data_IF_594973145034
#
_entry.id   IF_594973145034
#
_cell.length_a   1.000
_cell.length_b   1.000
_cell.length_c   1.000
_cell.angle_alpha   90.00
_cell.angle_beta   90.00
_cell.angle_gamma   90.00
#
_symmetry.space_group_name_H-M   'P 1'
#
loop_
_entity.id
_entity.type
_entity.pdbx_description
1 polymer ?
#
# COMPACT_ATOMS: atom_id res chain seq x y z
N UNK A 1 15.71 24.89 -51.40
CA UNK A 1 15.45 23.79 -50.85
C UNK A 1 15.38 24.33 -49.39
N UNK A 2 14.12 24.04 -48.80
CA UNK A 2 13.57 24.11 -47.50
C UNK A 2 12.77 23.12 -46.95
N UNK A 3 13.64 22.13 -46.70
CA UNK A 3 12.75 21.21 -45.93
C UNK A 3 11.72 21.38 -44.99
N UNK A 4 10.62 21.19 -44.86
CA UNK A 4 9.74 21.59 -43.89
C UNK A 4 9.47 20.46 -42.42
N UNK A 5 10.19 20.30 -41.82
CA UNK A 5 10.48 19.17 -40.73
C UNK A 5 8.74 19.67 -40.28
N UNK A 6 7.66 18.50 -40.30
CA UNK A 6 6.30 18.84 -39.54
C UNK A 6 6.57 17.54 -38.39
N UNK A 7 6.96 18.44 -36.87
CA UNK A 7 6.74 17.68 -35.69
C UNK A 7 5.80 16.56 -36.20
N UNK A 8 5.22 15.58 -36.53
CA UNK A 8 4.54 14.40 -35.84
C UNK A 8 4.63 14.67 -34.45
N UNK A 9 3.75 15.06 -33.70
CA UNK A 9 3.37 14.41 -32.50
C UNK A 9 2.48 13.31 -32.16
N UNK A 10 3.67 12.49 -32.03
CA UNK A 10 3.05 11.28 -31.77
C UNK A 10 2.77 10.96 -30.79
N UNK A 11 0.87 11.14 -30.85
CA UNK A 11 -0.50 10.99 -29.59
C UNK A 11 -0.08 9.62 -29.57
N UNK A 12 0.55 9.41 -28.57
CA UNK A 12 0.54 8.40 -27.21
C UNK A 12 -0.98 7.92 -26.93
N UNK A 13 -1.27 6.90 -27.53
CA UNK A 13 -2.48 6.28 -27.23
C UNK A 13 -2.52 6.35 -25.55
N UNK A 14 -2.72 6.57 -24.99
CA UNK A 14 -2.44 6.53 -23.66
C UNK A 14 -3.76 5.83 -23.02
N UNK A 15 -3.42 4.76 -22.51
CA UNK A 15 -4.71 4.02 -22.00
C UNK A 15 -5.33 4.09 -20.89
N UNK A 16 -6.44 4.69 -20.98
CA UNK A 16 -6.88 5.16 -19.67
C UNK A 16 -7.68 3.93 -18.93
N UNK A 17 -7.68 3.96 -17.63
CA UNK A 17 -8.21 3.25 -16.65
C UNK A 17 -10.23 3.57 -16.13
N UNK A 18 -11.21 3.04 -17.16
CA UNK A 18 -12.23 3.78 -16.58
C UNK A 18 -13.39 2.44 -15.50
N UNK A 19 -12.62 1.14 -15.68
CA UNK A 19 -13.63 0.17 -15.35
C UNK A 19 -12.40 -0.59 -14.49
N UNK A 20 -12.75 -2.28 -14.53
CA UNK A 20 -12.19 -3.51 -13.88
C UNK A 20 -10.77 -3.27 -14.83
N UNK A 21 -10.02 -3.54 -13.99
CA UNK A 21 -8.61 -3.58 -14.19
C UNK A 21 -7.89 -4.65 -13.91
N UNK A 22 -6.86 -5.68 -14.34
CA UNK A 22 -5.97 -6.68 -13.55
C UNK A 22 -4.45 -6.20 -14.53
N UNK A 23 -3.54 -6.11 -13.52
CA UNK A 23 -2.27 -5.56 -13.36
C UNK A 23 -1.69 -6.63 -13.02
N UNK A 24 -0.79 -8.19 -13.36
CA UNK A 24 0.23 -8.77 -12.49
C UNK A 24 -0.55 -9.70 -11.56
N UNK A 25 -1.72 -9.80 -11.95
CA UNK A 25 -3.05 -10.40 -10.52
C UNK A 25 -3.50 -9.56 -9.44
N UNK A 26 -3.00 -8.38 -10.02
CA UNK A 26 -3.77 -7.28 -8.58
C UNK A 26 -5.00 -6.17 -9.47
N UNK A 27 -5.97 -6.54 -9.10
CA UNK A 27 -7.57 -6.32 -9.58
C UNK A 27 -7.75 -5.13 -8.83
N UNK A 28 -7.69 -3.90 -9.85
CA UNK A 28 -8.34 -2.35 -9.44
C UNK A 28 -10.06 -2.66 -10.00
N UNK A 29 -11.03 -2.55 -9.49
CA UNK A 29 -12.22 -2.33 -9.66
C UNK A 29 -13.30 -1.11 -9.40
N UNK A 30 -14.42 -0.92 -10.31
CA UNK A 30 -15.01 0.12 -9.83
C UNK A 30 -16.16 -0.06 -9.24
N UNK A 31 -16.86 0.25 -8.12
CA UNK A 31 -18.26 -0.82 -7.84
C UNK A 31 -18.64 0.42 -6.53
N UNK A 32 -19.77 0.57 -7.15
CA UNK A 32 -20.22 1.67 -5.83
C UNK A 32 -20.76 0.68 -5.08
N UNK A 33 -20.79 -0.20 -4.83
CA UNK A 33 -20.24 -1.01 -3.70
C UNK A 33 -19.49 -2.23 -3.44
N UNK A 34 -18.34 -1.45 -3.25
CA UNK A 34 -17.09 -2.53 -2.80
C UNK A 34 -17.49 -3.51 -2.02
N UNK A 35 -16.76 -4.46 -2.09
CA UNK A 35 -16.97 -5.91 -0.82
C UNK A 35 -16.55 -5.32 -0.12
N UNK A 36 -17.65 -5.43 1.28
CA UNK A 36 -17.39 -5.42 2.44
C UNK A 36 -15.92 -6.03 3.12
N UNK A 37 -14.92 -4.99 3.06
CA UNK A 37 -13.21 -5.91 4.01
C UNK A 37 -13.78 -5.70 5.78
N UNK A 38 -13.00 -7.24 5.86
CA UNK A 38 -12.87 -6.99 7.64
C UNK A 38 -12.83 -5.81 8.08
N UNK A 39 -12.15 -4.99 7.93
CA UNK A 39 -11.69 -3.69 8.97
C UNK A 39 -12.02 -2.58 8.24
N UNK A 40 -12.44 -1.35 8.88
CA UNK A 40 -12.90 0.18 8.66
C UNK A 40 -11.19 0.71 9.00
N UNK A 41 -11.30 1.92 8.62
CA UNK A 41 -10.07 2.39 9.21
C UNK A 41 -11.26 3.95 9.87
N UNK A 42 -10.61 4.14 10.75
CA UNK A 42 -11.60 5.08 11.71
C UNK A 42 -10.46 6.22 12.07
N UNK A 43 -11.47 7.71 12.44
CA UNK A 43 -10.53 8.74 13.11
C UNK A 43 -10.15 8.70 14.23
N UNK A 44 -8.73 8.78 14.52
CA UNK A 44 -8.00 8.92 16.03
C UNK A 44 -7.74 10.37 16.35
N UNK A 45 -9.15 10.84 16.34
CA UNK A 45 -9.06 11.95 16.94
C UNK A 45 -9.01 13.17 15.77
N UNK A 46 -9.86 14.15 15.63
CA UNK A 46 -9.87 15.29 14.67
C UNK A 46 -8.41 15.80 15.21
N UNK A 47 -7.68 15.53 13.78
CA UNK A 47 -6.20 16.41 14.31
C UNK A 47 -5.74 16.09 12.24
N UNK A 48 -4.72 17.23 12.14
CA UNK A 48 -4.07 17.94 11.28
C UNK A 48 -2.70 18.29 11.21
N UNK A 49 -2.10 17.48 9.68
CA UNK A 49 -0.56 17.31 9.62
C UNK A 49 -0.34 16.75 8.54
N UNK A 50 1.32 16.43 8.01
CA UNK A 50 1.41 15.85 7.36
C UNK A 50 1.90 14.62 7.29
N UNK A 51 1.70 14.06 8.17
CA UNK A 51 0.94 12.39 8.65
C UNK A 51 0.02 12.28 9.96
N UNK A 52 -0.83 11.74 9.17
CA UNK A 52 -2.40 11.50 10.25
C UNK A 52 -1.94 9.83 10.59
N UNK A 53 -1.84 9.32 11.49
CA UNK A 53 -2.28 8.26 12.45
C UNK A 53 -3.39 7.86 12.45
N UNK A 54 -4.00 7.08 11.50
CA UNK A 54 -5.79 6.85 11.77
C UNK A 54 -5.83 4.93 12.83
N UNK A 55 -6.92 4.71 12.60
CA UNK A 55 -7.15 3.49 13.48
C UNK A 55 -8.23 2.58 12.60
N UNK A 56 -7.85 1.53 12.50
CA UNK A 56 -8.48 0.62 12.42
C UNK A 56 -9.75 -0.05 13.31
N UNK A 57 -10.62 -0.66 12.72
CA UNK A 57 -11.92 -1.26 13.77
C UNK A 57 -11.52 -2.40 14.54
N UNK A 58 -9.98 -3.04 14.35
CA UNK A 58 -9.38 -3.95 15.20
C UNK A 58 -8.23 -3.11 16.13
N UNK A 59 -8.14 -1.99 15.80
CA UNK A 59 -7.20 -0.75 16.96
C UNK A 59 -5.75 -0.96 16.41
N UNK A 60 -5.52 -1.71 15.20
CA UNK A 60 -4.38 -1.37 14.42
C UNK A 60 -4.25 0.11 14.11
N UNK A 61 -3.00 0.87 14.21
CA UNK A 61 -2.51 2.45 13.26
C UNK A 61 -2.19 1.59 12.13
N UNK A 62 -2.83 3.16 11.05
CA UNK A 62 -2.01 3.13 9.45
C UNK A 62 -2.46 4.63 9.14
N UNK A 63 -1.05 5.12 8.47
CA UNK A 63 -0.59 6.34 8.90
C UNK A 63 -1.03 6.66 7.41
N UNK A 64 -1.62 7.90 7.09
CA UNK A 64 -1.32 8.19 5.72
C UNK A 64 -1.22 9.99 6.35
N UNK A 65 0.11 9.74 4.93
CA UNK A 65 1.05 10.83 4.84
C UNK A 65 0.84 11.67 3.46
N UNK A 66 0.95 12.76 3.79
CA UNK A 66 1.64 13.82 2.26
C UNK A 66 2.47 15.04 2.48
N UNK A 67 3.08 15.24 1.28
CA UNK A 67 3.87 16.60 0.93
C UNK A 67 2.62 17.23 1.60
N UNK A 68 1.34 17.87 1.19
CA UNK A 68 0.71 18.96 1.87
C UNK A 68 0.12 18.37 3.19
N UNK A 69 -0.57 19.54 3.81
CA UNK A 69 -1.30 19.23 5.34
C UNK A 69 -2.59 18.82 5.02
N UNK A 70 -2.92 17.75 5.71
CA UNK A 70 -3.78 17.34 5.60
C UNK A 70 -4.67 16.95 7.00
N UNK A 71 -5.96 17.05 6.91
CA UNK A 71 -7.21 17.09 7.88
C UNK A 71 -7.52 15.37 8.20
N UNK A 72 -8.23 14.84 8.94
CA UNK A 72 -8.97 13.79 9.30
C UNK A 72 -10.30 14.41 9.58
N UNK A 73 -11.34 14.00 9.30
CA UNK A 73 -12.52 13.85 9.96
C UNK A 73 -12.63 13.13 11.53
N UNK A 74 -13.18 13.65 12.71
CA UNK A 74 -13.46 13.25 13.90
C UNK A 74 -14.90 12.72 13.50
N UNK A 75 -14.70 10.98 14.34
CA UNK A 75 -16.41 10.59 14.40
C UNK A 75 -16.13 9.08 14.95
N UNK A 76 -17.22 8.06 14.61
CA UNK A 76 -17.16 6.92 15.21
C UNK A 76 -17.06 5.47 13.51
N UNK A 77 -17.45 6.55 12.56
CA UNK A 77 -17.90 6.45 11.44
C UNK A 77 -16.20 6.15 10.81
N UNK A 78 -16.52 5.43 9.32
CA UNK A 78 -15.20 5.79 8.38
C UNK A 78 -14.69 7.32 8.84
N UNK A 79 -13.56 7.44 8.48
CA UNK A 79 -12.51 8.60 8.38
C UNK A 79 -12.69 9.11 6.97
N UNK A 80 -12.65 10.27 6.67
CA UNK A 80 -12.08 11.08 5.40
C UNK A 80 -11.33 11.83 5.70
N UNK A 81 -10.12 11.39 5.06
CA UNK A 81 -8.97 12.61 4.86
C UNK A 81 -9.06 13.81 3.76
N UNK A 82 -8.68 14.30 4.13
CA UNK A 82 -8.77 15.76 3.11
C UNK A 82 -7.88 16.84 3.24
N UNK A 83 -7.29 17.38 1.84
CA UNK A 83 -6.47 18.08 2.11
C UNK A 83 -6.74 19.62 2.77
N UNK A 84 -5.91 20.41 3.53
CA UNK A 84 -5.94 22.07 4.14
C UNK A 84 -5.72 22.71 2.91
N UNK A 85 -6.18 23.71 2.70
CA UNK A 85 -5.27 25.08 1.96
C UNK A 85 -6.77 26.15 1.93
N UNK A 86 -6.41 26.99 1.98
CA UNK A 86 -7.13 28.72 1.76
C UNK A 86 -7.91 29.10 0.49
N UNK A 87 -8.87 28.51 0.10
CA UNK A 87 -9.54 28.31 -0.86
C UNK A 87 -10.01 27.31 -1.74
N UNK A 88 -10.77 27.58 -2.83
CA UNK A 88 -11.18 25.93 -3.78
C UNK A 88 -10.16 25.68 -4.38
N UNK A 89 -9.15 25.97 -4.66
CA UNK A 89 -7.60 25.22 -5.52
C UNK A 89 -6.82 25.47 -4.95
N UNK A 90 -6.25 25.34 -3.65
CA UNK A 90 -5.43 25.09 -2.43
C UNK A 90 -5.99 23.88 -1.64
N UNK A 91 -7.31 23.52 -1.54
CA UNK A 91 -7.60 22.82 -0.50
C UNK A 91 -7.21 21.21 -0.62
N UNK A 92 -6.43 20.52 -1.53
CA UNK A 92 -5.77 19.28 -1.94
C UNK A 92 -4.66 19.07 -1.28
N UNK A 93 -4.28 17.94 -1.95
CA UNK A 93 -3.12 17.87 -1.47
C UNK A 93 -2.66 16.62 -2.96
N UNK A 94 -0.91 16.71 -3.14
CA UNK A 94 -0.18 16.36 -4.66
C UNK A 94 -0.86 14.68 -3.99
N UNK A 95 0.36 14.23 -3.21
CA UNK A 95 0.11 12.76 -3.16
C UNK A 95 -0.25 11.92 -1.83
N UNK A 96 -0.53 11.07 -1.70
CA UNK A 96 -0.93 10.29 -0.49
C UNK A 96 -0.66 8.95 -0.56
N UNK A 97 -0.37 8.46 0.83
CA UNK A 97 0.69 7.60 0.97
C UNK A 97 -0.34 6.98 2.31
N UNK A 98 -0.71 5.43 2.06
CA UNK A 98 -1.64 5.31 3.11
C UNK A 98 -0.38 3.81 3.65
N UNK A 99 -0.22 3.90 4.78
CA UNK A 99 1.30 2.96 5.56
C UNK A 99 0.88 1.94 6.44
N UNK A 100 0.17 1.15 6.63
CA UNK A 100 -0.10 0.06 7.88
C UNK A 100 1.25 0.25 8.92
N UNK A 101 1.07 0.84 9.82
CA UNK A 101 2.30 0.90 10.69
C UNK A 101 2.65 -0.50 11.34
N UNK A 102 3.70 -1.34 10.77
CA UNK A 102 4.44 -2.45 11.58
C UNK A 102 4.72 -2.29 13.35
N UNK A 103 5.28 -3.09 13.46
CA UNK A 103 5.19 -3.96 14.86
C UNK A 103 6.30 -3.19 15.38
N UNK A 104 6.35 -2.14 16.52
CA UNK A 104 7.86 -1.65 17.33
C UNK A 104 7.41 -1.70 18.91
N UNK A 105 8.56 -1.78 19.08
CA UNK A 105 8.49 -1.83 20.83
C UNK A 105 7.18 -0.86 21.61
N UNK A 106 6.85 -1.97 22.12
CA UNK A 106 5.31 -1.95 22.90
C UNK A 106 4.20 -1.47 22.40
N UNK A 107 4.26 -1.54 20.85
CA UNK A 107 3.09 -1.47 19.80
C UNK A 107 2.90 -2.95 18.53
N UNK A 108 2.14 -3.70 18.89
CA UNK A 108 1.88 -4.85 17.84
C UNK A 108 1.23 -4.35 16.54
N UNK A 109 1.86 -4.32 15.45
CA UNK A 109 1.50 -4.28 14.36
C UNK A 109 0.82 -4.90 12.95
N UNK A 110 0.72 -4.54 11.84
CA UNK A 110 0.42 -5.83 10.89
C UNK A 110 1.59 -5.24 9.63
N UNK A 111 1.71 -6.23 8.54
CA UNK A 111 2.76 -5.98 7.57
C UNK A 111 2.28 -5.31 6.55
N UNK A 112 1.12 -5.44 6.29
CA UNK A 112 -0.21 -4.86 5.18
C UNK A 112 -1.10 -5.53 4.96
N UNK A 113 -1.55 -5.12 3.69
CA UNK A 113 -3.23 -5.48 3.08
C UNK A 113 -3.08 -6.41 2.01
N UNK A 114 -4.45 -6.93 1.88
CA UNK A 114 -4.58 -7.87 0.56
C UNK A 114 -5.55 -7.22 0.18
N UNK A 115 -6.48 -6.81 0.35
CA UNK A 115 -7.18 -5.71 -0.01
C UNK A 115 -7.27 -4.45 0.71
N UNK A 116 -7.90 -3.62 -0.67
CA UNK A 116 -8.33 -2.63 0.45
C UNK A 116 -9.71 -1.38 -0.79
N UNK A 117 -10.25 -1.10 0.22
CA UNK A 117 -11.60 -0.08 -0.57
C UNK A 117 -11.22 1.47 -0.44
N UNK A 118 -11.70 2.16 -0.82
CA UNK A 118 -11.64 3.63 -0.76
C UNK A 118 -12.46 4.50 -1.73
N UNK A 119 -13.06 5.67 -1.08
CA UNK A 119 -13.80 6.57 -2.17
C UNK A 119 -12.62 7.68 -1.53
N UNK A 120 -12.07 8.16 -3.61
CA UNK A 120 -11.47 9.08 -3.74
C UNK A 120 -11.55 10.23 -4.54
N UNK A 121 -11.46 11.35 -4.66
CA UNK A 121 -12.16 12.19 -5.17
C UNK A 121 -11.17 13.49 -5.40
N UNK A 122 -11.07 14.04 -6.67
CA UNK A 122 -10.12 14.55 -7.71
C UNK A 122 -10.47 16.08 -6.81
N UNK A 123 -9.71 17.47 -7.14
CA UNK A 123 -10.02 18.61 -6.83
C UNK A 123 -10.40 19.47 -7.88
N UNK A 124 -11.39 19.91 -8.42
CA UNK A 124 -11.80 20.62 -9.17
C UNK A 124 -13.17 21.17 -9.35
N UNK A 125 -13.93 21.98 -10.41
CA UNK A 125 -14.96 22.45 -10.97
C UNK A 125 -15.31 21.83 -12.08
N UNK A 126 -15.97 21.53 -11.93
CA UNK A 126 -16.94 21.36 -12.98
C UNK A 126 -17.24 19.23 -13.03
N UNK A 127 -17.76 18.85 -14.43
CA UNK A 127 -17.84 17.57 -14.75
C UNK A 127 -16.64 17.30 -15.79
N UNK A 128 -15.32 17.43 -15.49
CA UNK A 128 -14.01 16.68 -15.57
C UNK A 128 -13.65 15.36 -15.34
N UNK A 129 -13.56 14.62 -16.27
CA UNK A 129 -12.53 13.47 -15.96
C UNK A 129 -11.29 13.65 -15.61
N UNK A 130 -10.94 13.07 -14.46
CA UNK A 130 -9.00 13.62 -13.67
C UNK A 130 -8.62 12.25 -13.78
N UNK A 131 -7.55 12.16 -14.01
CA UNK A 131 -6.55 11.40 -14.28
C UNK A 131 -5.13 11.15 -13.08
N UNK A 132 -5.25 10.20 -12.51
CA UNK A 132 -3.83 9.90 -11.41
C UNK A 132 -3.42 8.49 -11.52
N UNK A 133 -2.38 8.42 -10.51
CA UNK A 133 -1.84 7.31 -10.83
C UNK A 133 -2.27 6.34 -9.35
N UNK A 134 -2.23 5.06 -8.83
CA UNK A 134 -2.01 4.02 -8.07
C UNK A 134 -1.48 3.29 -7.95
N UNK A 135 -0.03 3.24 -6.75
CA UNK A 135 1.13 2.25 -7.09
C UNK A 135 0.77 1.50 -5.53
N UNK A 136 1.11 0.17 -5.85
CA UNK A 136 0.79 -0.83 -4.68
C UNK A 136 2.44 -1.23 -4.71
N UNK A 137 3.05 -1.05 -3.63
CA UNK A 137 3.91 -1.66 -3.24
C UNK A 137 3.84 -2.63 -2.27
N UNK A 138 4.80 -3.78 -2.70
CA UNK A 138 4.76 -4.77 -2.22
C UNK A 138 5.53 -5.25 -1.04
N UNK A 139 4.72 -6.00 0.21
CA UNK A 139 5.77 -6.39 0.86
C UNK A 139 7.21 -7.37 0.56
N UNK A 140 6.92 -7.98 -0.40
CA UNK A 140 8.66 -8.96 -0.86
C UNK A 140 8.67 -8.16 -1.60
N UNK A 141 8.69 -6.63 -2.07
CA UNK A 141 9.49 -5.66 -2.64
C UNK A 141 9.16 -5.88 -4.06
N UNK A 142 9.07 -4.70 -4.39
CA UNK A 142 8.57 -4.08 -5.91
C UNK A 142 7.35 -3.52 -5.89
N UNK A 143 6.95 -2.88 -6.84
CA UNK A 143 5.44 -2.33 -7.22
C UNK A 143 4.95 -2.45 -8.24
N UNK A 144 3.69 -2.54 -7.83
CA UNK A 144 2.39 -2.47 -9.23
C UNK A 144 1.96 -1.04 -9.66
N UNK A 145 1.78 -0.71 -10.69
CA UNK A 145 1.32 0.60 -10.72
C UNK A 145 -0.40 0.74 -11.77
N UNK A 146 -0.84 0.90 -11.49
CA UNK A 146 -2.20 1.57 -12.41
C UNK A 146 -2.05 2.95 -12.62
N UNK A 147 -1.74 2.94 -14.04
CA UNK A 147 -1.69 4.12 -14.55
C UNK A 147 -2.71 4.82 -15.45
N UNK A 148 -2.92 6.14 -15.22
CA UNK A 148 -4.35 6.94 -15.88
C UNK A 148 -5.35 6.25 -15.56
N UNK A 149 -5.51 5.99 -13.96
CA UNK A 149 -6.45 5.64 -13.59
C UNK A 149 -7.75 7.12 -13.65
N UNK A 150 -9.21 7.01 -14.06
CA UNK A 150 -9.94 8.14 -14.12
C UNK A 150 -10.76 8.54 -12.49
N UNK A 151 -10.81 9.68 -12.92
CA UNK A 151 -11.02 10.17 -11.50
C UNK A 151 -12.41 11.03 -11.38
N UNK A 152 -13.32 11.10 -11.06
CA UNK A 152 -14.50 11.63 -11.11
C UNK A 152 -14.45 12.92 -10.06
N UNK A 153 -14.85 13.89 -10.35
CA UNK A 153 -15.24 14.78 -9.29
C UNK A 153 -16.96 15.09 -8.00
N UNK A 154 -17.54 14.44 -9.16
CA UNK A 154 -19.09 14.66 -8.73
C UNK A 154 -19.51 13.31 -7.90
N UNK A 155 -19.00 12.58 -7.54
CA UNK A 155 -19.72 11.38 -6.80
C UNK A 155 -18.78 10.31 -6.87
N UNK A 156 -18.48 9.90 -5.21
CA UNK A 156 -17.43 9.17 -4.15
C UNK A 156 -17.36 8.48 -5.02
N UNK A 157 -16.31 8.07 -5.72
CA UNK A 157 -15.86 7.19 -6.62
C UNK A 157 -15.01 6.06 -5.24
N UNK A 158 -16.09 4.84 -5.86
CA UNK A 158 -15.35 3.50 -4.78
C UNK A 158 -15.05 2.98 -5.75
N UNK A 159 -13.71 2.64 -5.63
CA UNK A 159 -12.30 1.83 -5.96
C UNK A 159 -12.43 0.63 -4.91
N UNK A 160 -12.21 -1.17 -5.29
CA UNK A 160 -11.73 -1.82 -4.78
C UNK A 160 -10.34 -2.19 -5.22
N UNK A 161 -9.44 -2.58 -4.69
CA UNK A 161 -8.08 -3.69 -5.00
C UNK A 161 -8.02 -4.80 -4.51
N UNK A 162 -7.69 -5.91 -5.17
CA UNK A 162 -7.38 -6.87 -4.53
C UNK A 162 -6.70 -8.03 -5.36
N UNK A 163 -5.85 -8.36 -4.52
CA UNK A 163 -4.76 -10.14 -5.09
C UNK A 163 -5.26 -11.11 -5.53
N UNK A 164 -5.37 -11.47 -6.72
CA UNK A 164 -5.68 -12.83 -6.96
C UNK A 164 -5.09 -14.67 -6.16
N UNK A 165 -3.93 -13.94 -5.68
CA UNK A 165 -2.64 -14.81 -5.33
C UNK A 165 -2.61 -14.63 -3.74
N UNK A 166 -3.34 -14.01 -3.37
CA UNK A 166 -2.73 -13.36 -1.61
C UNK A 166 -1.69 -12.71 -1.14
N UNK A 167 -1.31 -12.08 -2.07
CA UNK A 167 0.25 -11.25 -2.12
C UNK A 167 -0.41 -10.22 -1.25
N UNK A 168 1.02 -9.58 -0.18
CA UNK A 168 0.54 -8.16 0.89
C UNK A 168 0.81 -7.39 0.27
N UNK A 169 0.70 -6.39 0.21
CA UNK A 169 0.82 -4.80 -0.28
C UNK A 169 0.86 -4.30 1.31
N UNK A 170 2.71 -3.60 1.10
CA UNK A 170 2.92 -2.89 2.55
C UNK A 170 2.02 -1.57 3.01
N UNK A 171 2.06 -0.88 1.50
CA UNK A 171 1.46 0.55 1.24
C UNK A 171 0.87 1.00 -0.33
N UNK A 172 0.21 1.78 -0.29
CA UNK A 172 -0.31 2.19 -1.57
C UNK A 172 -0.30 3.74 -1.50
N UNK A 173 0.37 4.06 -2.45
CA UNK A 173 -0.20 5.75 -3.33
C UNK A 173 -0.63 6.03 -4.28
N UNK A 174 -0.97 7.49 -3.89
CA UNK A 174 -2.12 8.42 -5.24
C UNK A 174 -0.78 9.34 -5.70
N UNK A 175 -0.63 9.13 -6.51
CA UNK A 175 -0.02 10.23 -6.99
C UNK A 175 -0.05 10.86 -8.75
N UNK A 176 0.22 11.74 -9.03
CA UNK A 176 0.45 12.21 -10.85
C UNK A 176 -1.38 12.74 -11.32
N UNK A 177 -1.90 13.38 -10.40
CA UNK A 177 -3.09 13.79 -10.91
C UNK A 177 -3.29 14.69 -11.69
N UNK A 178 -3.77 14.59 -12.94
CA UNK A 178 -3.93 15.73 -14.07
C UNK A 178 -5.14 15.61 -14.84
N UNK A 179 -5.49 16.38 -15.39
CA UNK A 179 -6.80 16.71 -16.28
C UNK A 179 -6.08 17.33 -17.83
N UNK A 180 -7.43 17.35 -18.75
CA UNK A 180 -6.91 18.11 -19.50
C UNK A 180 -8.01 19.27 -19.35
N UNK A 181 -6.81 20.65 -19.69
CA UNK A 181 -7.54 22.15 -19.45
C UNK A 181 -8.61 22.66 -20.51
N UNK A 182 -8.73 23.93 -20.92
CA UNK A 182 -8.68 24.90 -22.16
C UNK A 182 -8.06 24.02 -22.99
N UNK A 183 -8.51 23.91 -24.36
CA UNK A 183 -7.52 24.00 -25.45
C UNK A 183 -6.64 22.40 -25.44
N UNK A 184 -7.69 21.70 -24.62
CA UNK A 184 -6.40 20.05 -24.53
C UNK A 184 -5.09 20.44 -24.22
N UNK A 185 -5.12 21.08 -22.94
CA UNK A 185 -3.68 20.90 -22.72
C UNK A 185 -3.97 20.02 -21.05
N UNK A 186 -2.54 19.77 -21.10
CA UNK A 186 -2.41 18.38 -20.03
C UNK A 186 -2.06 19.40 -18.41
N UNK A 187 -2.94 19.57 -17.35
CA UNK A 187 -2.79 20.17 -16.56
C UNK A 187 -2.78 19.61 -15.18
N UNK A 188 -1.73 19.86 -14.26
CA UNK A 188 -1.62 19.10 -12.94
C UNK A 188 -2.63 19.19 -12.08
N UNK A 189 -3.27 18.60 -10.93
CA UNK A 189 -4.27 18.96 -10.48
C UNK A 189 -3.85 18.21 -8.81
N UNK A 190 -4.27 17.96 -7.94
CA UNK A 190 -4.59 17.97 -6.59
C UNK A 190 -5.46 17.05 -6.41
N UNK A 191 -5.90 15.99 -5.54
CA UNK A 191 -6.14 15.47 -4.97
C UNK A 191 -7.17 16.23 -3.81
N UNK A 192 -8.97 16.05 -3.84
CA UNK A 192 -9.57 16.98 -2.66
C UNK A 192 -9.74 16.22 -0.81
N UNK A 193 -10.25 14.55 -1.58
CA UNK A 193 -10.74 13.66 -0.33
C UNK A 193 -10.29 12.34 -0.56
N UNK A 194 -9.96 11.55 0.39
CA UNK A 194 -10.36 9.97 0.47
C UNK A 194 -10.99 9.69 1.56
N UNK A 195 -11.90 8.40 1.28
CA UNK A 195 -13.41 8.33 2.37
C UNK A 195 -13.11 6.91 2.46
N UNK A 196 -14.06 6.32 3.38
CA UNK A 196 -14.36 5.06 3.31
C UNK A 196 -13.45 4.22 3.22
N UNK A 197 -12.22 4.50 4.00
CA UNK A 197 -11.23 3.18 3.30
C UNK A 197 -11.64 1.86 4.48
N UNK A 198 -11.62 1.07 3.97
CA UNK A 198 -11.55 -0.45 4.35
C UNK A 198 -10.56 -1.39 4.05
N UNK A 199 -9.88 -2.17 4.61
CA UNK A 199 -8.76 -3.15 4.11
C UNK A 199 -8.70 -4.26 4.95
N UNK A 200 -8.26 -5.53 4.28
CA UNK A 200 -8.00 -7.43 4.98
C UNK A 200 -6.55 -6.77 5.18
N UNK A 201 -6.61 -6.84 6.81
CA UNK A 201 -5.03 -7.07 7.50
C UNK A 201 -4.86 -8.11 7.37
N UNK A 202 -2.88 -8.43 6.53
CA UNK A 202 -2.12 -9.71 6.47
C UNK A 202 -1.01 -8.99 7.32
N UNK A 203 -0.60 -10.18 7.65
CA UNK A 203 0.81 -10.59 8.28
C UNK A 203 2.02 -11.72 7.56
N UNK A 204 2.77 -11.20 7.08
CA UNK A 204 3.36 -12.16 6.14
C UNK A 204 3.64 -13.05 7.61
N UNK A 205 3.32 -14.51 7.31
CA UNK A 205 3.68 -15.67 8.16
C UNK A 205 5.18 -15.72 8.58
N UNK A 206 6.29 -14.49 9.53
CA UNK A 206 6.87 -15.51 9.84
C UNK A 206 7.12 -17.15 10.23
N UNK A 207 6.85 -17.77 9.01
CA UNK A 207 7.62 -19.30 8.97
C UNK A 207 8.81 -19.57 10.02
N UNK A 208 9.19 -19.52 10.91
CA UNK A 208 10.38 -19.73 11.31
C UNK A 208 11.38 -21.04 10.43
N UNK A 209 12.21 -20.18 9.81
CA UNK A 209 12.76 -21.07 8.81
C UNK A 209 13.14 -22.32 9.60
N UNK A 210 12.43 -22.98 8.77
CA UNK A 210 12.86 -24.52 9.43
C UNK A 210 14.36 -24.53 9.28
N UNK A 211 15.74 -24.94 9.94
CA UNK A 211 16.95 -24.91 9.17
C UNK A 211 17.35 -25.74 8.59
N UNK A 212 18.01 -24.59 7.40
CA UNK A 212 18.70 -25.52 6.28
C UNK A 212 18.80 -26.81 6.34
N UNK A 213 18.02 -27.54 5.75
CA UNK A 213 19.13 -29.45 5.48
C UNK A 213 20.56 -29.39 5.88
N UNK A 214 21.31 -28.16 5.42
CA UNK A 214 22.43 -27.96 6.20
C UNK A 214 22.87 -27.64 7.56
N UNK A 215 21.96 -26.95 8.21
CA UNK A 215 22.05 -26.42 9.08
C UNK A 215 21.79 -28.05 10.05
N UNK A 216 21.22 -28.72 10.25
CA UNK A 216 20.64 -30.22 10.72
C UNK A 216 21.91 -31.24 9.94
N UNK A 217 22.69 -30.59 9.08
CA UNK A 217 23.90 -31.64 8.53
C UNK A 217 24.76 -31.09 9.41
N UNK A 218 25.24 -29.83 9.65
CA UNK A 218 26.18 -29.45 10.22
C UNK A 218 26.07 -29.86 11.93
N UNK A 219 24.90 -29.75 12.91
CA UNK A 219 24.88 -30.42 13.83
C UNK A 219 24.90 -31.69 13.74
N UNK A 220 24.77 -32.35 13.33
CA UNK A 220 24.59 -34.13 13.14
C UNK A 220 26.31 -33.96 12.64
N UNK A 221 27.19 -33.64 12.48
CA UNK A 221 28.16 -33.62 12.18
C UNK A 221 29.26 -33.20 13.39
N UNK A 222 28.90 -31.75 13.61
CA UNK A 222 29.45 -31.88 15.03
C UNK A 222 29.19 -32.29 15.98
N UNK A 223 27.66 -32.82 16.71
CA UNK A 223 27.13 -33.56 17.69
C UNK A 223 28.08 -35.53 17.33
N UNK A 224 28.10 -35.68 16.06
CA UNK A 224 28.79 -37.00 15.17
C UNK A 224 30.19 -37.26 15.81
N UNK A 225 31.05 -35.99 15.66
CA UNK A 225 32.34 -35.58 15.63
C UNK A 225 32.69 -35.49 17.04
N UNK A 226 32.03 -35.09 18.26
CA UNK A 226 32.24 -34.85 19.35
C UNK A 226 32.13 -36.72 20.34
N UNK A 227 30.75 -36.90 20.10
CA UNK A 227 30.27 -38.40 20.43
C UNK A 227 32.14 -39.47 19.80
N UNK A 228 32.31 -39.14 18.61
CA UNK A 228 33.06 -39.97 17.57
C UNK A 228 34.45 -39.90 18.53
N UNK A 229 34.40 -38.98 18.98
CA UNK A 229 36.11 -38.74 20.08
C UNK A 229 36.08 -39.62 21.37
N UNK A 230 34.91 -39.32 21.71
CA UNK A 230 34.15 -39.69 22.94
C UNK A 230 34.60 -41.58 23.41
N UNK A 231 34.22 -41.45 22.14
CA UNK A 231 34.35 -43.23 21.88
C UNK A 231 35.57 -44.21 21.46
N UNK A 232 36.57 -43.32 21.01
CA UNK A 232 37.87 -43.55 20.78
C UNK A 232 38.57 -43.64 21.95
N UNK A 233 38.21 -42.90 23.06
CA UNK A 233 38.90 -42.72 24.26
C UNK A 233 38.95 -43.80 25.16
N UNK A 234 39.44 -44.94 24.85
CA UNK A 234 39.25 -46.16 25.82
C UNK A 234 40.28 -45.94 27.10
N UNK A 235 39.37 -45.66 27.96
CA UNK A 235 38.96 -45.65 29.24
C UNK A 235 40.07 -47.07 29.79
N UNK A 236 41.20 -46.45 30.48
CA UNK A 236 41.83 -47.84 31.25
C UNK A 236 41.10 -47.58 32.74
N UNK A 237 40.88 -48.67 32.98
CA UNK A 237 39.61 -48.47 34.18
C UNK A 237 41.06 -49.44 35.06
N UNK A 238 41.35 -48.84 35.94
CA UNK A 238 42.32 -48.88 36.63
C UNK A 238 41.48 -49.86 38.26
N UNK A 239 41.41 -51.39 38.42
CA UNK A 239 40.75 -52.12 39.28
C UNK A 239 42.03 -52.29 40.37
N UNK A 240 41.40 -51.79 41.19
CA UNK A 240 42.66 -51.78 42.96
C UNK A 240 41.74 -52.94 43.18
N UNK A 241 42.61 -53.81 43.37
CA UNK A 241 42.40 -54.94 44.17
C UNK A 241 42.56 -54.66 45.59
N UNK A 242 41.77 -55.44 47.24
CA UNK A 242 41.64 -54.88 48.39
C UNK A 242 42.97 -56.03 49.15
#
# INVERSE_FOLDING_TARGET
MAFSITASSSAMAATFITGTTTINGVTLNFSPSPVNLTDKIKGNGATSGNNLPLITDSGYLVDFSSPDKLKQSGGAGFASVSGIGNGANSAGFSSLTIDPRGSSAGYTGFDGFTAINFGLDALGKGNNTYYGDIVLNLLAGGSITFQNVAIQTNGNQHFGISSDDNRIFSSIEFENLWSYGKKNSVVSQKFDSLKQVSIDLSNASVTPGVPEPATWTMMIIGFGAVGGVMRKRKVKTSVAYS
#
